data_IF_070516746953
#
_entry.id   IF_070516746953
#
_cell.length_a   1.000
_cell.length_b   1.000
_cell.length_c   1.000
_cell.angle_alpha   90.00
_cell.angle_beta   90.00
_cell.angle_gamma   90.00
#
_symmetry.space_group_name_H-M   'P 1'
#
loop_
_entity.id
_entity.type
_entity.pdbx_description
1 polymer ?
#
# COMPACT_ATOMS: atom_id res chain seq x y z
N UNK A 1 18.91 23.13 -21.62
CA UNK A 1 17.39 22.52 -21.18
C UNK A 1 16.65 22.48 -20.57
N UNK A 2 15.33 22.67 -19.95
CA UNK A 2 14.48 22.98 -18.88
C UNK A 2 14.73 21.45 -17.87
N UNK A 3 14.96 21.54 -16.77
CA UNK A 3 15.36 20.92 -15.10
C UNK A 3 14.12 20.68 -15.38
N UNK A 4 13.61 19.27 -15.86
CA UNK A 4 12.53 18.95 -15.53
C UNK A 4 12.01 18.53 -14.04
N UNK A 5 11.34 19.17 -13.59
CA UNK A 5 10.97 18.76 -12.03
C UNK A 5 10.51 17.39 -11.70
N UNK A 6 11.75 16.61 -10.94
CA UNK A 6 11.36 15.24 -10.58
C UNK A 6 10.40 15.24 -9.94
N UNK A 7 9.52 15.92 -8.71
CA UNK A 7 8.64 15.70 -7.68
C UNK A 7 7.34 15.58 -8.65
N UNK A 8 6.73 15.89 -9.36
CA UNK A 8 5.60 16.15 -10.01
C UNK A 8 4.55 14.46 -10.43
N UNK A 9 5.25 13.64 -10.05
CA UNK A 9 4.82 12.37 -10.17
C UNK A 9 4.67 12.13 -8.67
N UNK A 10 3.44 12.36 -7.98
CA UNK A 10 2.91 12.07 -6.61
C UNK A 10 2.83 10.78 -6.47
N UNK A 11 2.56 10.09 -7.21
CA UNK A 11 1.93 8.59 -7.20
C UNK A 11 2.92 7.49 -7.32
N UNK A 12 3.02 6.39 -6.60
CA UNK A 12 4.27 5.45 -6.89
C UNK A 12 4.23 4.47 -8.87
N UNK A 13 5.48 5.06 -9.29
CA UNK A 13 5.66 4.36 -10.61
C UNK A 13 6.06 2.99 -10.15
N UNK A 14 6.01 1.72 -11.79
CA UNK A 14 6.95 0.86 -11.64
C UNK A 14 7.99 0.83 -11.02
N UNK A 15 9.30 2.00 -11.30
CA UNK A 15 10.63 1.34 -11.02
C UNK A 15 10.64 2.80 -9.00
N UNK A 16 9.84 3.38 -8.32
CA UNK A 16 9.74 3.35 -7.31
C UNK A 16 10.24 2.89 -6.53
N UNK A 17 10.94 2.65 -5.56
CA UNK A 17 11.35 1.64 -4.49
C UNK A 17 11.02 2.40 -3.20
N UNK A 18 10.94 1.62 -1.94
CA UNK A 18 10.16 2.17 -0.46
C UNK A 18 11.91 2.46 -0.27
N UNK A 19 11.82 3.82 -0.08
CA UNK A 19 13.40 4.71 0.42
C UNK A 19 13.13 4.36 2.11
N UNK A 20 14.29 3.75 2.44
CA UNK A 20 14.35 4.03 4.26
C UNK A 20 13.41 2.76 4.74
N UNK A 21 11.90 2.60 4.44
CA UNK A 21 11.39 1.47 4.90
C UNK A 21 11.27 0.29 5.06
N UNK A 22 12.61 -0.34 4.84
CA UNK A 22 13.14 -1.96 4.79
C UNK A 22 12.81 -2.79 5.68
N UNK A 23 12.42 -2.19 7.28
CA UNK A 23 11.95 -3.07 8.16
C UNK A 23 10.38 -3.11 8.35
N UNK A 24 9.90 -2.02 7.48
CA UNK A 24 8.30 -2.18 7.72
C UNK A 24 8.06 -2.99 6.83
N UNK A 25 8.57 -3.05 5.81
CA UNK A 25 8.69 -4.03 4.51
C UNK A 25 8.78 -5.61 4.62
N UNK A 26 9.43 -5.85 5.31
CA UNK A 26 10.32 -7.26 6.18
C UNK A 26 9.09 -7.36 7.07
N UNK A 27 8.76 -6.66 7.95
CA UNK A 27 7.29 -6.87 9.12
C UNK A 27 6.22 -7.44 7.97
N UNK A 28 6.05 -6.62 6.65
CA UNK A 28 4.70 -6.68 5.81
C UNK A 28 4.80 -8.23 5.17
N UNK A 29 6.11 -8.25 4.59
CA UNK A 29 6.53 -9.70 3.81
C UNK A 29 6.03 -10.39 4.81
N UNK A 30 6.93 -10.69 6.54
CA UNK A 30 6.46 -11.54 7.49
C UNK A 30 5.01 -11.93 7.63
N UNK A 31 4.49 -11.21 8.03
CA UNK A 31 3.18 -11.50 7.77
C UNK A 31 2.06 -11.94 6.83
N UNK A 32 2.41 -11.34 5.52
CA UNK A 32 1.81 -11.85 4.43
C UNK A 32 1.97 -13.39 4.55
N UNK A 33 2.92 -14.07 4.60
CA UNK A 33 3.84 -14.99 4.55
C UNK A 33 3.45 -16.05 5.37
N UNK A 34 3.26 -15.38 6.80
CA UNK A 34 2.37 -16.18 7.81
C UNK A 34 0.92 -16.53 7.72
N UNK A 35 0.17 -15.23 7.02
CA UNK A 35 -0.77 -15.69 6.68
C UNK A 35 -1.27 -16.39 5.62
N UNK A 36 -0.56 -17.01 4.41
CA UNK A 36 -0.91 -18.18 3.92
C UNK A 36 -1.38 -19.38 3.77
N UNK A 37 -0.64 -19.65 4.90
CA UNK A 37 -1.44 -20.83 5.88
C UNK A 37 -2.30 -20.59 6.47
N UNK A 38 -2.44 -19.46 6.94
CA UNK A 38 -3.46 -19.38 8.31
C UNK A 38 -4.82 -19.07 7.36
N UNK A 39 -4.51 -18.38 6.28
CA UNK A 39 -6.00 -17.86 5.07
C UNK A 39 -6.54 -16.79 5.98
N UNK A 40 -5.84 -15.56 5.84
CA UNK A 40 -6.05 -14.90 6.61
C UNK A 40 -6.75 -13.62 5.73
N UNK A 41 -7.01 -12.42 5.89
CA UNK A 41 -7.47 -11.17 5.69
C UNK A 41 -5.90 -10.12 6.29
N UNK A 42 -5.14 -10.03 5.01
CA UNK A 42 -4.03 -8.65 5.67
C UNK A 42 -4.28 -7.73 5.11
N UNK A 43 -4.86 -6.63 6.44
CA UNK A 43 -4.93 -5.22 6.28
C UNK A 43 -3.41 -4.62 6.43
N UNK A 44 -3.21 -4.09 5.35
CA UNK A 44 -2.30 -2.71 5.24
C UNK A 44 -3.34 -1.67 5.48
N UNK A 45 -3.40 -0.96 6.49
CA UNK A 45 -3.74 0.25 7.08
C UNK A 45 -3.20 1.28 6.97
N UNK A 46 -3.35 2.51 7.38
CA UNK A 46 -2.93 4.02 7.25
C UNK A 46 -3.50 5.18 6.48
N UNK A 47 -2.80 5.91 6.28
CA UNK A 47 -3.89 7.29 6.03
C UNK A 47 -4.06 7.11 4.70
N UNK A 48 -4.08 8.40 3.61
CA UNK A 48 -4.14 8.65 2.43
C UNK A 48 -2.67 8.88 1.46
N UNK A 49 -2.15 8.33 1.14
CA UNK A 49 -1.05 8.59 0.30
C UNK A 49 0.65 8.68 1.18
N UNK A 50 0.06 6.99 2.38
CA UNK A 50 1.41 6.67 3.26
C UNK A 50 2.34 5.81 2.77
N UNK A 51 1.83 5.21 1.45
CA UNK A 51 2.22 4.32 0.49
C UNK A 51 2.11 2.92 0.71
N UNK A 52 0.96 2.71 1.18
CA UNK A 52 0.14 1.49 1.41
C UNK A 52 0.24 0.49 -0.28
N UNK A 53 -0.40 1.13 -1.17
CA UNK A 53 -0.40 0.21 -2.57
C UNK A 53 1.42 -0.20 -2.68
N UNK A 54 2.17 0.52 -2.45
CA UNK A 54 3.66 0.42 -2.46
C UNK A 54 4.23 -0.38 -1.91
N UNK A 55 3.92 -0.57 -0.49
CA UNK A 55 4.25 -1.84 0.01
C UNK A 55 3.21 -3.34 -0.09
N UNK A 56 1.95 -2.89 -0.76
CA UNK A 56 1.89 -4.25 -1.27
C UNK A 56 1.91 -4.95 -2.27
N UNK A 57 2.27 -4.07 -3.67
CA UNK A 57 3.30 -4.16 -5.18
C UNK A 57 4.42 -4.91 -4.57
N UNK A 58 5.39 -4.26 -3.45
CA UNK A 58 6.84 -5.13 -3.39
C UNK A 58 6.50 -6.11 -2.74
N UNK A 59 5.65 -6.72 -2.07
CA UNK A 59 5.39 -7.92 -1.41
C UNK A 59 4.95 -8.93 -2.12
N UNK A 60 3.97 -8.64 -3.72
CA UNK A 60 3.65 -9.18 -4.12
C UNK A 60 4.76 -9.54 -5.15
N UNK A 61 6.35 -8.87 -5.76
CA UNK A 61 7.08 -8.45 -6.42
C UNK A 61 8.09 -9.64 -5.83
N UNK A 62 8.04 -9.38 -4.49
CA UNK A 62 9.22 -10.34 -3.99
C UNK A 62 8.69 -12.08 -3.61
N UNK A 63 6.93 -12.24 -3.48
CA UNK A 63 6.43 -13.19 -3.82
C UNK A 63 6.31 -14.04 -4.64
N UNK A 64 5.80 -13.47 -6.18
CA UNK A 64 5.82 -13.84 -7.49
C UNK A 64 7.51 -14.48 -7.89
N UNK A 65 8.78 -13.72 -7.37
CA UNK A 65 10.11 -14.42 -7.84
C UNK A 65 10.47 -14.98 -6.94
N UNK A 66 9.79 -15.10 -5.79
CA UNK A 66 9.96 -16.50 -4.92
C UNK A 66 9.49 -17.54 -4.92
N UNK A 67 8.16 -17.59 -5.07
CA UNK A 67 7.11 -18.89 -4.94
C UNK A 67 6.69 -18.85 -6.78
N UNK A 68 6.84 -19.42 -7.33
CA UNK A 68 6.50 -19.82 -8.79
C UNK A 68 4.70 -20.76 -8.44
N UNK A 69 4.13 -20.94 -7.52
CA UNK A 69 3.45 -21.69 -6.34
C UNK A 69 2.18 -20.70 -6.27
N UNK A 70 2.72 -19.29 -6.20
CA UNK A 70 1.53 -18.54 -5.97
C UNK A 70 0.59 -17.74 -7.11
N UNK A 71 -0.68 -17.52 -7.03
CA UNK A 71 -1.18 -16.50 -8.43
C UNK A 71 -2.15 -15.83 -7.68
N UNK A 72 -1.64 -14.26 -8.00
CA UNK A 72 -2.37 -13.27 -7.70
C UNK A 72 -3.25 -12.50 -8.83
N UNK A 73 -4.41 -12.46 -7.67
CA UNK A 73 -5.32 -11.41 -8.53
C UNK A 73 -5.44 -10.19 -7.90
N UNK A 74 -5.22 -9.07 -8.51
CA UNK A 74 -5.47 -7.73 -8.28
C UNK A 74 -6.56 -7.12 -9.05
N UNK A 75 -7.58 -6.57 -7.88
CA UNK A 75 -8.78 -5.67 -7.86
C UNK A 75 -8.37 -4.49 -7.41
N UNK A 76 -8.94 -3.05 -7.37
CA UNK A 76 -9.76 -1.91 -7.19
C UNK A 76 -10.57 -2.08 -6.93
N UNK A 77 -10.80 -1.48 -5.75
CA UNK A 77 -12.41 -1.99 -4.82
C UNK A 77 -13.23 -0.90 -5.53
N UNK A 78 -14.61 -1.46 -6.33
CA UNK A 78 -15.36 -0.77 -7.26
C UNK A 78 -17.14 -1.34 -6.93
N UNK A 79 -17.96 -1.31 -7.49
CA UNK A 79 -19.62 -1.46 -7.06
C UNK A 79 -19.69 -3.35 -7.88
N UNK A 80 -18.59 -3.52 -8.53
CA UNK A 80 -18.49 -4.57 -9.15
C UNK A 80 -17.92 -6.02 -8.22
N UNK A 81 -17.19 -5.30 -7.38
CA UNK A 81 -16.14 -5.98 -6.27
C UNK A 81 -16.52 -7.30 -5.60
N UNK A 82 -17.83 -7.45 -5.34
CA UNK A 82 -19.02 -8.27 -4.74
C UNK A 82 -19.19 -9.95 -5.99
N UNK A 83 -19.19 -9.14 -7.14
CA UNK A 83 -19.26 -10.39 -8.43
C UNK A 83 -18.12 -10.85 -9.02
N UNK A 84 -17.01 -10.47 -8.47
CA UNK A 84 -15.48 -10.60 -8.88
C UNK A 84 -14.99 -10.90 -7.32
N UNK A 85 -15.09 -11.21 -6.66
CA UNK A 85 -14.70 -11.91 -5.39
C UNK A 85 -15.80 -13.50 -5.30
N UNK A 86 -16.92 -13.28 -5.91
CA UNK A 86 -17.44 -14.85 -6.63
C UNK A 86 -17.18 -15.32 -7.76
N UNK A 87 -16.25 -14.82 -8.38
CA UNK A 87 -16.40 -15.60 -9.79
C UNK A 87 -14.95 -16.09 -9.50
N UNK A 88 -14.01 -15.60 -8.77
CA UNK A 88 -12.90 -15.96 -8.51
C UNK A 88 -12.69 -17.62 -8.54
N UNK A 89 -11.58 -17.90 -9.90
CA UNK A 89 -11.65 -19.56 -9.74
C UNK A 89 -10.72 -20.01 -9.10
N UNK A 90 -11.71 -21.15 -8.72
CA UNK A 90 -11.12 -22.42 -7.72
C UNK A 90 -10.37 -23.17 -8.27
N UNK A 91 -9.14 -22.78 -8.23
CA UNK A 91 -8.23 -24.08 -8.97
C UNK A 91 -7.55 -25.20 -7.77
N UNK A 92 -8.67 -25.84 -8.33
CA UNK A 92 -8.57 -27.58 -7.62
C UNK A 92 -7.23 -27.89 -8.18
N UNK A 93 -7.02 -27.82 -9.21
CA UNK A 93 -5.77 -28.70 -9.94
C UNK A 93 -4.48 -28.45 -9.62
N UNK A 94 -4.21 -26.95 -9.86
CA UNK A 94 -2.84 -26.46 -9.72
C UNK A 94 -2.72 -26.60 -7.90
N UNK A 95 -1.41 -27.10 -7.63
CA UNK A 95 -1.21 -27.02 -5.85
C UNK A 95 -1.04 -25.56 -5.93
N UNK A 96 -1.69 -24.44 -5.89
CA UNK A 96 -1.07 -22.90 -6.11
C UNK A 96 -1.47 -21.98 -4.63
N UNK A 97 -0.83 -21.50 -4.28
CA UNK A 97 -1.90 -20.44 -3.72
C UNK A 97 -2.50 -18.86 -3.64
N UNK A 98 -3.65 -19.14 -3.64
CA UNK A 98 -4.25 -18.02 -4.35
C UNK A 98 -3.99 -16.89 -3.56
N UNK A 99 -3.72 -15.42 -3.65
CA UNK A 99 -3.52 -14.59 -3.24
C UNK A 99 -4.14 -13.19 -4.05
N UNK A 100 -5.51 -12.51 -2.85
CA UNK A 100 -6.63 -11.33 -3.74
C UNK A 100 -5.80 -10.61 -2.88
N UNK A 101 -5.66 -9.11 -3.91
CA UNK A 101 -5.14 -8.12 -4.06
C UNK A 101 -6.35 -6.79 -4.36
N UNK A 102 -6.93 -6.44 -2.90
CA UNK A 102 -8.06 -5.05 -3.29
C UNK A 102 -7.44 -3.97 -2.77
N UNK A 103 -7.73 -3.02 -3.77
CA UNK A 103 -6.54 -1.57 -3.36
C UNK A 103 -8.10 -1.01 -2.97
N UNK A 104 -7.88 -0.17 -1.83
CA UNK A 104 -9.00 0.84 -1.70
C UNK A 104 -10.22 0.31 -0.98
N UNK A 105 -9.97 -0.54 -0.04
CA UNK A 105 -10.86 -1.06 0.36
C UNK A 105 -11.94 -0.46 1.17
N UNK A 106 -11.41 1.16 1.92
CA UNK A 106 -12.17 2.22 2.50
C UNK A 106 -13.51 2.49 1.69
N UNK A 107 -13.62 2.10 0.63
CA UNK A 107 -14.66 2.25 -0.31
C UNK A 107 -16.06 1.39 0.11
N UNK A 108 -15.67 0.52 0.63
CA UNK A 108 -16.69 -0.45 1.25
C UNK A 108 -17.94 -0.09 2.04
N UNK A 109 -17.08 1.04 2.91
CA UNK A 109 -17.73 2.49 3.71
C UNK A 109 -19.15 3.44 2.49
N UNK A 110 -18.96 3.38 1.45
CA UNK A 110 -19.70 4.00 0.61
C UNK A 110 -20.98 3.13 0.15
N UNK A 111 -20.70 1.83 0.48
CA UNK A 111 -22.02 0.67 0.08
C UNK A 111 -23.19 0.76 1.40
N UNK A 112 -24.36 0.11 0.81
CA UNK A 112 -24.96 -0.15 1.63
C UNK A 112 -24.64 -1.55 2.96
N UNK A 113 -25.62 -1.31 4.02
CA UNK A 113 -24.89 -1.98 5.10
C UNK A 113 -25.04 -3.56 4.87
N UNK A 114 -26.34 -3.71 3.64
CA UNK A 114 -26.70 -5.54 3.15
C UNK A 114 -25.39 -5.46 2.57
N UNK A 115 -25.05 -4.64 1.53
CA UNK A 115 -23.73 -5.29 0.80
C UNK A 115 -22.65 -5.23 0.74
N UNK A 116 -22.31 -4.36 2.29
CA UNK A 116 -21.30 -4.73 3.09
C UNK A 116 -21.23 -5.65 3.26
N UNK A 117 -22.02 -6.23 4.23
CA UNK A 117 -22.39 -7.60 5.10
C UNK A 117 -22.25 -8.42 3.96
N UNK A 118 -22.89 -8.68 2.30
CA UNK A 118 -22.55 -9.84 1.43
C UNK A 118 -21.13 -9.61 1.10
N UNK A 119 -20.34 -9.01 0.95
CA UNK A 119 -18.94 -8.77 0.98
C UNK A 119 -18.10 -9.05 1.93
N UNK A 120 -18.16 -8.98 2.87
CA UNK A 120 -17.61 -9.40 4.50
C UNK A 120 -17.77 -10.86 4.42
N UNK A 121 -18.91 -11.38 4.12
CA UNK A 121 -19.07 -12.88 4.10
C UNK A 121 -18.76 -13.65 3.16
N UNK A 122 -18.56 -12.85 1.82
CA UNK A 122 -17.83 -13.82 0.61
C UNK A 122 -16.40 -13.81 1.16
N UNK A 123 -16.04 -12.49 1.37
CA UNK A 123 -14.13 -12.40 1.44
C UNK A 123 -14.30 -13.98 3.52
N UNK A 124 -15.34 -14.01 3.64
CA UNK A 124 -14.55 -14.92 4.94
C UNK A 124 -14.66 -15.99 4.24
N UNK A 125 -15.47 -16.26 3.61
CA UNK A 125 -15.67 -17.74 2.85
C UNK A 125 -14.43 -17.99 1.81
N UNK A 126 -14.24 -16.98 1.05
CA UNK A 126 -12.79 -17.37 0.60
C UNK A 126 -11.60 -17.51 1.95
N UNK A 127 -11.51 -16.89 2.62
CA UNK A 127 -10.26 -17.40 3.38
C UNK A 127 -10.76 -18.52 4.27
N UNK A 128 -12.23 -19.31 4.41
CA UNK A 128 -12.15 -20.87 4.83
C UNK A 128 -12.26 -21.64 3.56
N UNK A 129 -11.96 -21.05 2.02
CA UNK A 129 -11.53 -21.67 1.10
C UNK A 129 -9.79 -21.66 0.60
N UNK A 130 -9.02 -21.29 1.96
CA UNK A 130 -7.95 -21.53 1.82
C UNK A 130 -7.48 -19.97 0.65
N UNK A 131 -7.98 -18.93 0.70
CA UNK A 131 -7.56 -17.93 -0.08
C UNK A 131 -6.87 -17.25 0.38
N UNK A 132 -6.20 -16.15 0.52
CA UNK A 132 -5.50 -15.28 1.56
C UNK A 132 -6.00 -13.88 0.69
N UNK A 133 -6.16 -12.85 1.71
CA UNK A 133 -6.85 -11.38 0.89
C UNK A 133 -5.58 -10.74 1.54
N UNK A 134 -5.46 -9.71 0.73
CA UNK A 134 -4.38 -8.01 0.98
C UNK A 134 -4.93 -7.37 0.53
N UNK A 135 -5.67 -6.62 1.62
CA UNK A 135 -6.24 -5.29 1.22
C UNK A 135 -5.53 -3.97 1.78
N UNK A 136 -5.92 -2.80 1.19
CA UNK A 136 -5.11 -1.75 1.59
C UNK A 136 -6.54 -0.78 2.21
N UNK A 137 -6.45 -0.40 3.63
CA UNK A 137 -7.75 0.03 4.23
C UNK A 137 -7.09 1.98 5.04
N UNK A 138 -8.14 2.09 5.55
CA UNK A 138 -7.72 3.24 6.78
C UNK A 138 -8.38 3.12 7.75
N UNK A 139 -8.36 3.96 8.90
CA UNK A 139 -8.44 3.31 10.26
C UNK A 139 -10.07 3.78 10.59
N UNK A 140 -10.66 4.50 9.94
CA UNK A 140 -11.93 4.49 10.05
C UNK A 140 -12.60 3.26 9.71
N UNK A 141 -12.25 2.16 8.74
CA UNK A 141 -12.61 0.76 8.27
C UNK A 141 -12.72 0.26 9.37
N UNK A 142 -11.73 -0.56 10.16
CA UNK A 142 -11.93 -1.02 10.95
C UNK A 142 -12.52 -1.15 12.33
N UNK A 143 -12.35 0.61 12.60
CA UNK A 143 -13.37 0.55 13.76
C UNK A 143 -15.35 0.44 13.64
N UNK A 144 -15.32 0.37 11.68
CA UNK A 144 -16.55 0.05 11.11
C UNK A 144 -17.13 -1.04 11.23
N UNK A 145 -16.09 -1.86 10.81
CA UNK A 145 -16.29 -3.39 10.47
C UNK A 145 -16.46 -4.18 11.82
N UNK A 146 -16.19 -3.75 13.16
CA UNK A 146 -16.49 -4.28 13.85
C UNK A 146 -18.03 -4.46 14.49
N UNK A 147 -18.48 -3.04 13.76
CA UNK A 147 -20.22 -3.18 13.99
C UNK A 147 -20.73 -4.08 12.98
N UNK A 148 -20.38 -4.65 11.99
CA UNK A 148 -20.93 -4.88 10.88
C UNK A 148 -20.88 -6.58 11.05
N UNK A 149 -19.76 -7.18 11.42
CA UNK A 149 -19.35 -8.63 11.56
C UNK A 149 -18.63 -9.33 11.79
N UNK A 150 -18.84 -9.86 13.07
CA UNK A 150 -17.66 -10.14 14.47
C UNK A 150 -17.51 -11.20 13.27
N UNK A 151 -17.60 -12.28 12.94
CA UNK A 151 -17.28 -13.73 12.90
C UNK A 151 -16.33 -13.87 11.23
N UNK A 152 -16.11 -12.26 10.76
CA UNK A 152 -15.01 -11.89 9.30
C UNK A 152 -14.05 -11.37 9.99
N UNK A 153 -13.93 -10.84 11.57
CA UNK A 153 -12.87 -10.46 12.40
C UNK A 153 -11.84 -11.39 12.92
N UNK A 154 -11.97 -12.56 13.41
CA UNK A 154 -10.74 -13.81 13.20
C UNK A 154 -9.81 -13.85 12.26
N UNK A 155 -10.51 -13.77 11.02
CA UNK A 155 -9.30 -13.61 9.54
C UNK A 155 -8.77 -12.57 9.39
N UNK A 156 -8.75 -11.08 10.55
CA UNK A 156 -8.03 -9.53 10.10
C UNK A 156 -6.68 -10.01 10.84
N UNK A 157 -5.20 -9.51 10.34
CA UNK A 157 -3.98 -9.20 10.60
C UNK A 157 -4.05 -7.72 10.03
N UNK A 158 -3.87 -7.03 11.24
CA UNK A 158 -3.78 -5.53 10.48
C UNK A 158 -2.32 -4.95 10.67
N UNK A 159 -1.88 -4.35 9.88
CA UNK A 159 -0.82 -3.99 9.61
C UNK A 159 -0.52 -2.27 9.42
N UNK A 160 -0.30 -1.06 10.45
CA UNK A 160 -0.77 -0.04 10.30
C UNK A 160 0.53 0.75 10.04
N UNK A 161 0.80 0.73 8.91
CA UNK A 161 2.02 1.94 8.10
C UNK A 161 2.06 2.50 9.29
N UNK A 162 3.26 3.26 9.07
CA UNK A 162 3.59 4.54 10.19
C UNK A 162 3.95 5.58 8.72
N UNK A 163 3.94 6.65 9.43
CA UNK A 163 4.51 7.64 8.99
C UNK A 163 6.02 7.64 8.59
N UNK A 164 6.36 8.51 8.08
CA UNK A 164 7.62 8.49 7.57
C UNK A 164 8.53 9.24 8.51
N UNK A 165 9.50 8.54 9.02
CA UNK A 165 10.83 9.56 10.03
C UNK A 165 11.13 10.43 9.16
N UNK A 166 11.86 11.63 9.89
CA UNK A 166 12.68 13.05 9.33
C UNK A 166 13.98 12.30 8.06
N UNK A 167 14.26 11.41 8.40
CA UNK A 167 15.45 10.70 7.77
C UNK A 167 15.28 10.22 6.72
N UNK A 168 14.15 9.08 6.52
CA UNK A 168 13.18 8.68 5.34
C UNK A 168 12.75 9.84 4.51
N UNK A 169 12.65 10.69 4.82
CA UNK A 169 11.54 12.22 4.37
C UNK A 169 12.83 12.86 3.72
N UNK A 170 14.12 13.03 3.94
CA UNK A 170 15.27 13.20 3.53
C UNK A 170 15.68 12.60 2.82
N UNK A 171 15.90 10.99 2.84
CA UNK A 171 16.12 10.42 1.85
C UNK A 171 15.22 9.91 0.60
N UNK A 172 13.55 10.21 0.47
CA UNK A 172 12.96 10.31 -0.24
C UNK A 172 13.14 11.34 -1.44
N UNK A 173 13.33 12.78 -0.66
CA UNK A 173 13.68 13.77 -1.53
C UNK A 173 15.21 13.41 -2.61
N UNK A 174 15.91 13.34 -1.68
CA UNK A 174 17.65 13.06 -2.27
C UNK A 174 17.30 11.82 -3.40
N UNK A 175 16.54 10.77 -3.61
CA UNK A 175 16.20 9.90 -4.09
C UNK A 175 15.55 10.65 -5.80
N UNK A 176 14.33 11.35 -5.10
CA UNK A 176 13.97 11.89 -6.60
C UNK A 176 14.76 13.03 -7.54
N UNK A 177 15.92 13.48 -6.45
CA UNK A 177 16.63 14.53 -7.23
C UNK A 177 17.37 13.63 -8.11
N UNK A 178 18.00 12.45 -7.47
CA UNK A 178 18.88 11.40 -8.24
C UNK A 178 18.26 11.18 -9.24
N UNK A 179 16.65 11.14 -9.77
CA UNK A 179 16.56 11.37 -11.25
C UNK A 179 16.61 11.48 -12.04
N UNK A 180 17.09 13.04 -11.99
CA UNK A 180 17.25 13.77 -12.60
C UNK A 180 19.18 14.43 -12.90
N UNK A 181 19.42 13.65 -11.88
CA UNK A 181 21.30 13.85 -11.77
C UNK A 181 21.42 13.35 -12.85
N UNK A 182 22.80 14.09 -13.30
CA UNK A 182 24.02 12.86 -13.90
C UNK A 182 24.85 12.55 -13.35
N UNK A 183 24.80 12.26 -12.06
CA UNK A 183 25.19 11.58 -11.14
C UNK A 183 24.51 11.64 -9.37
N UNK A 184 24.44 10.57 -9.09
CA UNK A 184 24.01 10.16 -7.67
C UNK A 184 24.72 10.95 -6.48
N UNK A 185 23.76 11.76 -5.88
CA UNK A 185 24.43 12.40 -4.72
C UNK A 185 24.05 12.45 -3.65
N UNK A 186 24.28 11.90 -2.15
CA UNK A 186 24.05 11.90 -1.16
C UNK A 186 23.75 13.94 -0.48
N UNK A 187 22.88 14.43 -1.51
CA UNK A 187 22.61 15.88 -1.60
C UNK A 187 21.22 16.41 -1.42
N UNK A 188 20.47 17.11 -1.04
CA UNK A 188 19.04 17.79 -0.73
C UNK A 188 18.86 18.87 -1.92
N UNK A 189 20.28 19.53 -2.10
CA UNK A 189 20.36 20.86 -2.97
C UNK A 189 19.62 20.68 -4.49
N UNK A 190 18.37 21.13 -4.68
CA UNK A 190 18.64 22.94 -4.36
C UNK A 190 17.71 22.97 -3.25
N UNK A 191 16.90 22.40 -1.78
CA UNK A 191 16.71 22.40 -1.06
C UNK A 191 17.69 22.85 0.61
N UNK A 192 17.26 23.26 1.37
CA UNK A 192 18.48 23.85 2.44
C UNK A 192 17.56 22.83 3.75
N UNK A 193 18.58 22.25 4.32
CA UNK A 193 17.68 21.39 5.98
C UNK A 193 16.27 22.03 6.34
N UNK A 194 16.60 23.30 6.62
CA UNK A 194 15.11 23.77 6.89
C UNK A 194 14.05 24.14 6.56
N UNK A 195 14.22 23.62 4.90
CA UNK A 195 13.00 23.70 4.18
C UNK A 195 12.60 22.40 4.09
N UNK A 196 13.27 21.26 4.51
CA UNK A 196 13.46 19.66 4.44
C UNK A 196 12.32 19.41 6.15
N UNK A 197 13.10 20.48 6.86
CA UNK A 197 12.21 20.15 8.31
C UNK A 197 10.90 20.88 8.34
N UNK A 198 10.81 21.70 7.40
CA UNK A 198 9.43 22.28 7.23
C UNK A 198 8.26 21.49 6.39
N UNK A 199 8.99 21.08 5.39
CA UNK A 199 8.30 19.88 4.74
C UNK A 199 7.89 18.56 5.55
N UNK A 200 9.04 18.23 5.98
CA UNK A 200 8.58 16.98 7.11
C UNK A 200 7.34 17.29 7.67
N UNK A 201 7.49 18.39 8.52
CA UNK A 201 6.79 19.04 9.83
C UNK A 201 5.56 19.47 9.41
N UNK A 202 5.00 19.75 8.02
CA UNK A 202 3.84 20.36 7.45
C UNK A 202 2.91 18.90 6.69
N UNK A 203 4.15 18.28 6.15
CA UNK A 203 3.23 16.85 5.75
C UNK A 203 3.32 15.97 6.56
N UNK A 204 3.36 16.21 7.75
CA UNK A 204 3.85 14.85 9.09
C UNK A 204 4.06 13.57 8.86
N UNK A 205 4.92 13.39 7.88
CA UNK A 205 5.75 12.01 7.52
C UNK A 205 5.08 11.37 6.38
N UNK A 206 4.11 12.08 5.24
CA UNK A 206 2.96 11.64 4.68
C UNK A 206 3.82 11.38 3.22
N UNK A 207 4.49 10.89 2.52
CA UNK A 207 5.13 10.66 1.27
C UNK A 207 4.64 11.75 0.46
N UNK A 208 2.93 11.32 0.00
CA UNK A 208 2.18 12.16 -1.25
C UNK A 208 2.61 13.99 -0.69
N UNK A 209 2.25 14.00 0.41
CA UNK A 209 2.50 15.65 0.66
C UNK A 209 3.76 16.05 0.75
N UNK A 210 4.73 15.54 1.49
CA UNK A 210 6.27 15.88 1.57
C UNK A 210 6.77 15.72 -0.56
N UNK A 211 6.12 14.79 -1.54
CA UNK A 211 6.49 15.12 -2.70
C UNK A 211 6.17 16.51 -3.53
N UNK A 212 4.23 16.33 -2.73
CA UNK A 212 3.55 17.86 -2.97
C UNK A 212 4.11 19.04 -3.02
N UNK A 213 4.91 19.17 -1.49
CA UNK A 213 5.58 20.28 -1.16
C UNK A 213 6.72 20.63 -2.19
N UNK A 214 7.40 19.80 -2.25
CA UNK A 214 8.99 19.86 -2.97
C UNK A 214 8.45 20.09 -4.37
N UNK A 215 7.62 19.68 -4.68
CA UNK A 215 6.92 20.21 -6.32
C UNK A 215 6.80 21.42 -6.65
N UNK A 216 5.60 22.02 -5.38
CA UNK A 216 5.59 23.25 -5.27
C UNK A 216 6.80 23.96 -5.12
N UNK A 217 7.79 23.77 -4.22
CA UNK A 217 9.19 24.69 -3.54
C UNK A 217 10.35 24.33 -4.74
N UNK A 218 10.27 23.50 -5.50
CA UNK A 218 11.50 23.25 -6.36
C UNK A 218 10.88 24.02 -8.25
N UNK A 219 9.85 24.54 -8.15
CA UNK A 219 9.33 25.68 -9.21
C UNK A 219 10.27 27.39 -9.41
N UNK A 220 9.64 27.43 -7.88
CA UNK A 220 10.58 28.49 -7.60
C UNK A 220 11.61 28.70 -7.32
N UNK A 221 12.39 27.51 -7.29
CA UNK A 221 14.25 27.16 -7.19
C UNK A 221 14.73 27.17 -9.12
N UNK A 222 14.02 27.18 -9.97
CA UNK A 222 14.14 27.05 -10.91
C UNK A 222 14.14 28.70 -11.70
#
# INVERSE_FOLDING_TARGET
MAVQNPFLYITPRDKDFLVGRSNFLDKVKKVVMDSLDENAIVSINGEFGIGKTLFVRKVIEDLEEKKKSVKVFHYDFNFNTLNDLRNLPSEKKAKKEIIVVIDRFELILSLSNLLQRKILKVMSDLCKAKITLLITSTDDLLKKIKNIDEGVKKYFRVLDVPPMTYEETEKLVISRLNEVRTKNKESIHPFTENEIKAMYKNAKGNPRMVLMLCASLFEEKL
#
